data_IF_565948011597
#
_entry.id   IF_565948011597
#
_cell.length_a   1.000
_cell.length_b   1.000
_cell.length_c   1.000
_cell.angle_alpha   90.00
_cell.angle_beta   90.00
_cell.angle_gamma   90.00
#
_symmetry.space_group_name_H-M   'P 1'
#
loop_
_entity.id
_entity.type
_entity.pdbx_description
1 polymer ?
#
# COMPACT_ATOMS: atom_id res chain seq x y z
N UNK A 1 -37.46 6.48 -43.13
CA UNK A 1 -36.43 5.99 -42.64
C UNK A 1 -36.16 4.94 -43.25
N UNK A 2 -34.95 4.32 -44.11
CA UNK A 2 -34.48 3.59 -44.70
C UNK A 2 -34.40 2.59 -43.18
N UNK A 3 -34.31 0.70 -43.84
CA UNK A 3 -34.12 0.34 -43.06
C UNK A 3 -32.55 0.29 -43.00
N UNK A 4 -31.59 0.51 -43.01
CA UNK A 4 -30.24 0.99 -43.03
C UNK A 4 -29.78 1.61 -42.10
N UNK A 5 -31.04 2.67 -41.63
CA UNK A 5 -30.45 3.53 -40.29
C UNK A 5 -31.00 3.04 -38.85
N UNK A 6 -32.14 2.22 -39.05
CA UNK A 6 -32.35 1.45 -37.77
C UNK A 6 -31.85 -0.10 -37.74
N UNK A 7 -30.59 -0.38 -38.95
CA UNK A 7 -29.77 -1.62 -38.23
C UNK A 7 -28.84 -0.59 -37.82
N UNK A 8 -28.21 0.63 -38.20
CA UNK A 8 -27.16 1.06 -38.03
C UNK A 8 -27.03 1.39 -36.58
N UNK A 9 -28.55 2.57 -36.52
CA UNK A 9 -28.90 2.41 -34.68
C UNK A 9 -28.26 1.31 -33.61
N UNK A 10 -29.18 0.08 -34.26
CA UNK A 10 -29.53 -1.22 -33.74
C UNK A 10 -27.52 -1.47 -33.21
N UNK A 11 -26.73 -1.23 -34.15
CA UNK A 11 -25.36 -1.47 -34.12
C UNK A 11 -24.83 -0.71 -33.18
N UNK A 12 -25.02 0.69 -33.26
CA UNK A 12 -24.43 1.62 -32.54
C UNK A 12 -25.06 1.71 -31.04
N UNK A 13 -25.91 0.87 -30.62
CA UNK A 13 -26.71 0.55 -29.78
C UNK A 13 -25.95 -0.43 -28.55
N UNK A 14 -26.19 -1.58 -29.85
CA UNK A 14 -25.49 -2.62 -29.41
C UNK A 14 -23.58 -2.35 -28.81
N UNK A 15 -22.70 -1.45 -29.45
CA UNK A 15 -21.21 -1.46 -29.24
C UNK A 15 -21.69 -0.72 -28.15
N UNK A 16 -22.71 0.53 -27.96
CA UNK A 16 -22.33 1.82 -26.77
C UNK A 16 -22.58 0.81 -25.48
N UNK A 17 -24.13 -0.15 -25.53
CA UNK A 17 -24.38 -1.20 -24.31
C UNK A 17 -23.91 -2.27 -24.04
N UNK A 18 -22.71 -2.97 -24.75
CA UNK A 18 -21.53 -3.38 -24.72
C UNK A 18 -20.46 -3.14 -24.48
N UNK A 19 -20.15 -1.94 -24.14
CA UNK A 19 -18.88 -1.04 -23.74
C UNK A 19 -19.39 -0.35 -22.26
N UNK A 20 -20.77 -0.15 -21.97
CA UNK A 20 -20.81 -0.35 -20.70
C UNK A 20 -20.91 -1.34 -19.59
N UNK A 21 -20.96 -2.78 -20.53
CA UNK A 21 -20.84 -3.92 -19.49
C UNK A 21 -19.17 -4.12 -19.44
N UNK A 22 -18.31 -3.76 -19.50
CA UNK A 22 -17.02 -3.57 -19.54
C UNK A 22 -16.36 -2.83 -18.73
N UNK A 23 -17.20 -2.05 -17.71
CA UNK A 23 -16.63 -1.07 -16.33
C UNK A 23 -16.18 -2.33 -15.45
N UNK A 24 -14.05 -2.74 -15.59
CA UNK A 24 -13.67 -3.73 -15.15
C UNK A 24 -13.83 -3.31 -13.71
N UNK A 25 -14.36 -2.78 -12.63
CA UNK A 25 -13.39 -2.78 -11.25
C UNK A 25 -11.87 -2.68 -11.43
N UNK A 26 -11.58 -1.59 -11.10
CA UNK A 26 -9.67 -1.41 -10.96
C UNK A 26 -9.61 -2.25 -9.72
N UNK A 27 -8.65 -3.44 -9.68
CA UNK A 27 -8.26 -4.06 -8.99
C UNK A 27 -6.91 -3.67 -9.14
N UNK A 28 -6.31 -2.98 -7.39
CA UNK A 28 -5.84 -2.62 -7.06
C UNK A 28 -4.79 -3.00 -6.28
N UNK A 29 -3.46 -3.98 -6.44
CA UNK A 29 -2.27 -4.72 -5.46
C UNK A 29 -1.75 -3.60 -5.00
N UNK A 30 -1.40 -4.44 -3.59
CA UNK A 30 -1.18 -3.83 -2.40
C UNK A 30 -0.14 -4.72 -1.74
N UNK A 31 0.73 -3.86 -0.96
CA UNK A 31 2.04 -4.55 -0.44
C UNK A 31 1.77 -6.17 0.02
N UNK A 32 0.66 -6.21 0.92
CA UNK A 32 0.70 -7.45 1.17
C UNK A 32 -0.47 -8.63 0.06
N UNK A 33 -0.75 -8.23 -0.89
CA UNK A 33 -2.15 -8.72 -1.33
C UNK A 33 -2.63 -8.10 -2.51
N UNK A 34 -4.22 -8.08 -2.94
CA UNK A 34 -4.89 -7.23 -3.99
C UNK A 34 -6.18 -6.57 -2.61
N UNK A 35 -6.62 -5.38 -3.56
CA UNK A 35 -7.94 -4.72 -2.80
C UNK A 35 -8.62 -4.39 -3.65
N UNK A 36 -9.89 -5.32 -3.95
CA UNK A 36 -10.74 -4.93 -4.91
C UNK A 36 -12.11 -3.93 -4.33
N UNK A 37 -12.27 -2.84 -5.11
CA UNK A 37 -13.50 -1.99 -4.30
C UNK A 37 -14.59 -1.99 -5.02
N UNK A 38 -15.79 -1.91 -4.82
CA UNK A 38 -16.97 -0.92 -5.02
C UNK A 38 -17.03 0.25 -4.84
N UNK A 39 -17.98 0.78 -5.50
CA UNK A 39 -18.17 2.76 -5.47
C UNK A 39 -16.59 3.45 -6.03
N UNK A 40 -16.58 4.61 -5.04
CA UNK A 40 -14.88 5.31 -6.00
C UNK A 40 -14.01 4.12 -5.51
N UNK A 41 -13.18 4.65 -6.73
CA UNK A 41 -12.12 3.26 -7.04
C UNK A 41 -11.09 4.00 -5.60
N UNK A 42 -10.53 2.79 -4.94
CA UNK A 42 -9.86 2.82 -3.36
C UNK A 42 -9.02 2.22 -3.21
N UNK A 43 -7.21 2.35 -3.87
CA UNK A 43 -5.85 2.27 -3.52
C UNK A 43 -5.35 1.91 -1.65
N UNK A 44 -4.51 0.63 -1.79
CA UNK A 44 -4.01 0.99 -0.71
C UNK A 44 -2.78 2.20 -0.59
N UNK A 45 -2.50 3.12 -0.21
CA UNK A 45 -1.71 4.44 0.04
C UNK A 45 -0.38 3.44 1.05
N UNK A 46 -0.86 3.52 2.30
CA UNK A 46 -0.14 3.29 3.24
C UNK A 46 -0.08 1.62 4.48
N UNK A 47 0.81 1.15 3.95
CA UNK A 47 0.95 0.07 4.67
C UNK A 47 1.15 -0.25 5.73
N UNK A 48 1.30 -0.37 7.16
CA UNK A 48 2.34 -0.90 8.32
C UNK A 48 1.62 -2.45 8.37
N UNK A 49 3.21 -2.68 8.81
CA UNK A 49 2.71 -4.11 9.20
C UNK A 49 3.63 -4.82 10.21
N UNK A 50 3.13 -6.23 11.15
CA UNK A 50 3.94 -6.47 12.17
C UNK A 50 3.76 -7.90 11.86
N UNK A 51 4.93 -8.96 11.51
CA UNK A 51 5.25 -10.08 10.95
C UNK A 51 6.03 -10.71 12.39
N UNK A 52 5.27 -11.36 13.13
CA UNK A 52 5.92 -11.97 14.47
C UNK A 52 6.06 -13.39 13.78
N UNK A 53 7.74 -13.64 14.52
CA UNK A 53 7.74 -15.81 14.16
C UNK A 53 8.28 -16.12 15.06
N UNK A 54 7.64 -17.72 15.65
CA UNK A 54 8.34 -18.26 16.77
C UNK A 54 9.32 -19.61 16.60
N UNK A 55 9.12 -19.75 15.05
CA UNK A 55 10.19 -20.54 14.66
C UNK A 55 9.32 -21.57 13.85
N UNK A 56 8.13 -21.72 14.34
CA UNK A 56 6.61 -22.57 13.79
C UNK A 56 5.58 -22.08 13.26
N UNK A 57 5.69 -20.96 13.32
CA UNK A 57 4.08 -20.24 13.60
C UNK A 57 4.42 -18.50 13.20
N UNK A 58 4.31 -18.35 11.78
CA UNK A 58 4.19 -16.78 11.89
C UNK A 58 2.54 -15.94 11.83
N UNK A 59 2.65 -14.95 12.10
CA UNK A 59 1.59 -14.36 12.68
C UNK A 59 1.34 -12.52 11.84
N UNK A 60 1.27 -12.54 10.63
CA UNK A 60 1.30 -11.28 10.25
C UNK A 60 -0.03 -10.04 10.58
N UNK A 61 0.22 -9.23 11.61
CA UNK A 61 -1.17 -8.41 12.18
C UNK A 61 -0.38 -6.63 11.03
N UNK A 62 -1.87 -6.34 10.03
CA UNK A 62 -1.74 -5.28 9.08
C UNK A 62 -2.49 -4.36 9.22
N UNK A 63 -2.26 -2.78 9.23
CA UNK A 63 -3.30 -1.82 8.97
C UNK A 63 -2.88 -1.53 7.80
N UNK A 64 -3.96 -1.20 6.81
CA UNK A 64 -4.57 -0.57 5.52
C UNK A 64 -4.70 0.88 5.72
N UNK A 65 -4.32 1.68 4.67
CA UNK A 65 -5.08 3.11 3.83
C UNK A 65 -5.47 3.16 2.76
N UNK A 66 -6.50 3.60 3.08
CA UNK A 66 -7.06 3.13 1.61
C UNK A 66 -6.87 5.18 1.08
N UNK A 67 -6.96 5.01 0.09
CA UNK A 67 -6.99 6.02 -0.73
C UNK A 67 -8.59 6.15 -0.70
N UNK A 68 -8.71 7.59 -1.18
CA UNK A 68 -10.59 7.33 -0.96
C UNK A 68 -11.31 6.50 -0.16
N UNK A 69 -12.91 6.47 -0.40
CA UNK A 69 -13.72 6.12 0.58
C UNK A 69 -14.59 5.05 -0.34
N UNK A 70 -14.57 3.63 -0.43
CA UNK A 70 -15.32 2.83 -1.20
C UNK A 70 -16.29 2.08 -0.26
N UNK A 71 -17.22 2.23 -0.96
CA UNK A 71 -18.87 1.71 -0.11
C UNK A 71 -18.66 -0.03 0.14
N UNK A 72 -17.73 -1.02 -0.48
CA UNK A 72 -17.15 -2.17 0.13
C UNK A 72 -15.65 -2.41 -0.66
N UNK A 73 -15.19 -3.51 0.16
CA UNK A 73 -13.37 -3.85 -0.68
C UNK A 73 -13.47 -5.24 -0.54
N UNK A 74 -12.84 -5.97 -0.89
CA UNK A 74 -12.55 -7.91 -0.90
C UNK A 74 -10.78 -7.39 -0.75
N UNK A 75 -10.31 -8.07 0.36
CA UNK A 75 -8.84 -7.92 0.67
C UNK A 75 -8.06 -9.40 0.27
N UNK A 76 -7.45 -9.89 -0.26
CA UNK A 76 -6.39 -11.17 -0.22
C UNK A 76 -4.97 -10.81 -0.10
N UNK A 77 -4.81 -12.41 0.62
CA UNK A 77 -3.68 -12.45 0.80
C UNK A 77 -3.16 -13.89 0.83
N UNK A 78 -2.27 -14.18 0.41
CA UNK A 78 -1.57 -15.90 -0.17
C UNK A 78 -0.86 -15.95 1.48
N UNK A 79 -1.28 -17.27 1.83
CA UNK A 79 -0.78 -17.57 2.90
C UNK A 79 -0.01 -19.15 2.54
N UNK A 80 0.85 -19.41 2.87
CA UNK A 80 1.68 -21.01 3.07
C UNK A 80 1.07 -22.13 3.44
N UNK A 81 -0.29 -21.75 4.76
CA UNK A 81 -0.65 -22.80 5.19
C UNK A 81 -2.06 -22.07 6.02
N UNK A 82 -3.25 -23.14 6.13
CA UNK A 82 -4.32 -22.86 6.76
C UNK A 82 -4.05 -21.45 7.91
N UNK A 83 -4.36 -21.04 7.73
CA UNK A 83 -4.31 -19.73 8.59
C UNK A 83 -6.07 -19.32 10.20
N UNK A 84 -5.47 -19.02 11.09
CA UNK A 84 -6.73 -18.44 11.83
C UNK A 84 -6.69 -16.58 12.07
N UNK A 85 -7.54 -16.14 12.47
CA UNK A 85 -8.02 -14.91 12.34
C UNK A 85 -8.22 -14.57 14.05
N UNK A 86 -7.60 -12.93 14.12
CA UNK A 86 -8.47 -11.70 15.11
C UNK A 86 -8.27 -10.40 14.65
N UNK A 87 -9.10 -9.60 15.14
CA UNK A 87 -9.22 -8.27 15.20
C UNK A 87 -8.04 -7.60 16.27
N UNK A 88 -6.99 -7.29 15.68
CA UNK A 88 -5.84 -6.88 15.98
C UNK A 88 -6.19 -5.27 16.52
N UNK A 89 -5.67 -4.73 18.13
CA UNK A 89 -5.94 -3.09 18.32
C UNK A 89 -5.05 -2.18 17.43
N UNK A 90 -5.87 -1.11 17.42
CA UNK A 90 -4.79 -0.47 16.69
C UNK A 90 -3.23 0.20 17.47
N UNK A 91 -3.86 0.18 18.95
CA UNK A 91 -2.71 0.71 20.05
C UNK A 91 -1.13 -0.02 19.32
N UNK A 92 -1.26 -1.61 19.04
CA UNK A 92 -0.26 -2.27 18.73
C UNK A 92 0.85 -1.05 17.72
N UNK A 93 0.44 -0.65 16.72
CA UNK A 93 1.31 0.15 15.86
C UNK A 93 1.49 1.75 16.43
N UNK A 94 1.25 1.84 17.65
CA UNK A 94 1.27 3.13 17.94
C UNK A 94 2.36 2.83 18.82
N UNK A 95 2.34 1.84 19.53
CA UNK A 95 3.50 1.50 20.90
C UNK A 95 4.79 0.94 19.51
N UNK A 96 4.29 0.45 18.34
CA UNK A 96 5.53 0.08 18.00
C UNK A 96 6.13 1.24 17.39
N UNK A 97 5.68 2.51 16.83
CA UNK A 97 6.02 3.94 16.31
C UNK A 97 6.69 4.47 17.70
N UNK A 98 6.77 4.43 18.90
CA UNK A 98 6.89 5.26 19.64
C UNK A 98 8.01 4.29 20.27
N UNK A 99 8.44 2.90 20.27
CA UNK A 99 9.06 2.22 20.38
C UNK A 99 10.82 2.16 19.80
N UNK A 100 10.17 2.10 18.22
CA UNK A 100 10.87 2.31 17.19
C UNK A 100 11.55 3.90 16.89
N UNK A 101 10.76 4.60 17.65
CA UNK A 101 11.02 6.37 17.38
C UNK A 101 12.89 6.51 17.36
N UNK A 102 13.16 7.16 16.40
CA UNK A 102 14.40 7.45 16.13
C UNK A 102 14.72 8.02 17.45
N UNK A 103 16.36 8.29 18.19
CA UNK A 103 17.12 9.04 18.94
C UNK A 103 17.43 10.79 18.78
N UNK A 104 17.06 11.35 19.24
CA UNK A 104 17.18 12.78 19.02
C UNK A 104 18.22 13.07 20.12
N UNK A 105 19.45 13.45 19.22
CA UNK A 105 21.01 13.77 19.80
C UNK A 105 21.13 15.29 19.46
N UNK A 106 20.93 16.14 20.94
CA UNK A 106 21.01 17.69 21.09
C UNK A 106 22.81 17.42 20.64
N UNK A 107 23.46 18.59 19.91
CA UNK A 107 24.41 19.19 20.11
C UNK A 107 24.81 19.35 21.33
N UNK A 108 26.13 18.50 21.59
CA UNK A 108 27.36 18.77 22.88
C UNK A 108 27.65 20.23 22.54
N UNK A 109 27.38 21.37 22.20
CA UNK A 109 28.80 21.94 22.25
C UNK A 109 27.91 23.99 22.15
N UNK A 110 27.93 24.54 22.97
CA UNK A 110 27.92 26.17 23.27
C UNK A 110 26.58 26.66 24.06
N UNK A 111 27.31 26.95 24.96
CA UNK A 111 25.79 27.62 26.02
C UNK A 111 25.41 28.39 25.64
N UNK A 112 24.11 27.98 26.48
CA UNK A 112 22.52 29.60 26.08
C UNK A 112 22.80 29.97 27.67
N UNK A 113 23.37 30.83 27.83
CA UNK A 113 22.98 32.04 28.87
C UNK A 113 22.01 32.51 28.20
N UNK A 114 20.85 32.69 29.17
CA UNK A 114 19.47 33.71 28.63
C UNK A 114 18.21 32.87 28.03
N UNK A 115 17.72 32.30 29.05
CA UNK A 115 16.28 31.63 28.59
C UNK A 115 15.87 32.10 27.18
N UNK A 116 15.79 31.68 26.20
CA UNK A 116 14.72 30.59 25.20
C UNK A 116 15.26 29.98 24.38
N UNK A 117 15.52 28.72 23.94
CA UNK A 117 15.38 27.51 23.09
C UNK A 117 14.13 26.42 23.62
N UNK A 118 13.23 27.02 23.42
CA UNK A 118 11.96 25.71 23.08
C UNK A 118 11.66 25.52 21.25
N UNK A 119 12.45 24.85 20.75
CA UNK A 119 12.56 24.69 19.60
C UNK A 119 11.35 23.44 19.48
N UNK A 120 9.87 23.16 18.72
CA UNK A 120 9.50 21.91 18.66
C UNK A 120 9.87 21.35 17.51
N UNK A 121 10.79 20.00 18.06
CA UNK A 121 11.14 19.30 16.95
C UNK A 121 10.05 18.72 15.91
N UNK A 122 10.53 18.07 14.78
CA UNK A 122 9.50 18.16 13.58
C UNK A 122 8.76 16.70 14.19
N UNK A 123 7.46 16.44 14.21
CA UNK A 123 7.83 14.85 14.33
C UNK A 123 8.14 14.05 13.31
N UNK A 124 8.75 12.67 13.44
CA UNK A 124 8.62 12.04 12.78
C UNK A 124 7.37 11.38 12.29
N UNK A 125 7.11 10.77 10.79
CA UNK A 125 5.59 10.84 10.53
C UNK A 125 4.99 9.95 11.47
N UNK A 126 4.16 9.98 12.48
CA UNK A 126 3.45 9.39 13.71
C UNK A 126 2.41 8.45 12.52
N UNK A 127 2.79 7.82 12.56
CA UNK A 127 0.67 7.01 12.83
C UNK A 127 -0.27 7.81 13.11
N UNK A 128 -0.44 8.94 12.77
CA UNK A 128 -1.60 9.45 13.57
C UNK A 128 -2.90 9.13 13.18
N UNK A 129 -3.79 8.29 13.27
CA UNK A 129 -4.65 7.34 12.89
C UNK A 129 -5.98 8.84 13.37
N UNK A 130 -6.00 9.38 11.88
CA UNK A 130 -6.84 10.71 12.40
C UNK A 130 -8.35 10.67 12.29
N UNK A 131 -8.74 9.48 12.05
CA UNK A 131 -10.41 9.15 12.04
C UNK A 131 -10.24 7.57 11.77
N UNK A 132 -11.33 6.87 12.91
CA UNK A 132 -12.00 5.77 12.47
C UNK A 132 -13.55 5.79 11.82
N UNK A 133 -13.06 5.11 11.12
CA UNK A 133 -14.59 4.18 11.00
C UNK A 133 -15.13 3.21 11.56
N UNK A 134 -16.16 2.85 12.35
CA UNK A 134 -16.21 1.58 12.28
C UNK A 134 -16.62 0.81 10.93
N UNK A 135 -15.77 -0.48 10.66
CA UNK A 135 -16.38 -1.33 9.53
C UNK A 135 -16.92 -2.51 10.47
N UNK A 136 -18.15 -3.02 9.68
CA UNK A 136 -18.80 -3.58 9.76
C UNK A 136 -18.22 -5.08 10.16
N UNK A 137 -18.75 -6.08 10.80
CA UNK A 137 -17.96 -7.72 10.82
C UNK A 137 -17.13 -7.80 9.63
N UNK A 138 -15.98 -8.16 9.59
CA UNK A 138 -15.48 -8.47 9.18
C UNK A 138 -16.14 -10.38 7.93
N UNK A 139 -16.32 -10.06 7.30
CA UNK A 139 -16.41 -11.75 6.44
C UNK A 139 -15.02 -12.01 5.76
N UNK A 140 -14.65 -13.19 6.43
CA UNK A 140 -13.40 -13.29 6.20
C UNK A 140 -13.70 -15.22 5.69
N UNK A 141 -13.25 -15.76 4.72
CA UNK A 141 -13.10 -17.12 4.40
C UNK A 141 -11.46 -17.57 3.69
N UNK A 142 -11.28 -18.60 4.03
CA UNK A 142 -10.04 -19.22 3.52
C UNK A 142 -10.43 -20.13 2.31
N UNK A 143 -10.15 -19.80 1.34
CA UNK A 143 -9.62 -20.49 0.18
C UNK A 143 -8.72 -21.42 -0.06
N UNK A 144 -8.95 -22.60 -0.47
CA UNK A 144 -7.51 -23.27 -0.52
C UNK A 144 -7.34 -22.54 -2.06
N UNK A 145 -5.82 -22.83 -2.47
CA UNK A 145 -5.26 -22.30 -3.87
C UNK A 145 -5.40 -23.54 -5.04
N UNK A 146 -5.10 -24.93 -4.66
CA UNK A 146 -5.49 -25.76 -5.41
C UNK A 146 -6.54 -25.78 -5.82
N UNK A 147 -7.81 -25.24 -5.92
CA UNK A 147 -8.88 -25.24 -6.25
C UNK A 147 -9.16 -23.92 -7.39
N UNK A 148 -8.36 -24.49 -8.19
CA UNK A 148 -7.93 -22.91 -9.32
C UNK A 148 -9.11 -21.89 -9.69
N UNK A 149 -9.96 -22.41 -9.16
CA UNK A 149 -11.56 -21.49 -10.00
C UNK A 149 -11.96 -20.83 -8.08
N UNK A 150 -11.69 -21.33 -7.16
CA UNK A 150 -12.06 -21.30 -5.80
C UNK A 150 -11.93 -19.80 -5.30
N UNK A 151 -10.75 -19.12 -5.15
CA UNK A 151 -10.65 -17.36 -5.68
C UNK A 151 -11.80 -16.29 -6.62
N UNK A 152 -11.81 -16.78 -7.85
CA UNK A 152 -12.56 -16.36 -8.93
C UNK A 152 -13.85 -16.50 -8.59
N UNK A 153 -14.80 -17.66 -7.43
CA UNK A 153 -16.27 -18.03 -7.52
C UNK A 153 -16.27 -17.30 -6.39
N UNK A 154 -15.06 -17.23 -5.36
CA UNK A 154 -15.53 -16.74 -4.42
C UNK A 154 -16.06 -14.89 -3.93
N UNK A 155 -14.86 -14.28 -5.11
CA UNK A 155 -14.92 -12.74 -5.30
C UNK A 155 -16.94 -13.08 -6.30
N UNK A 156 -16.72 -13.73 -7.43
CA UNK A 156 -17.91 -13.65 -8.19
C UNK A 156 -19.86 -13.70 -7.36
N UNK A 157 -18.80 -14.54 -6.28
CA UNK A 157 -20.33 -14.75 -5.34
C UNK A 157 -20.69 -13.12 -4.33
N UNK A 158 -19.68 -12.82 -4.34
CA UNK A 158 -19.67 -11.50 -3.14
C UNK A 158 -19.50 -10.86 -4.09
N UNK A 159 -19.71 -9.98 -5.57
CA UNK A 159 -20.22 -9.37 -6.50
C UNK A 159 -18.61 -8.54 -7.54
N UNK A 160 -17.45 -9.27 -6.46
CA UNK A 160 -16.65 -8.52 -7.30
C UNK A 160 -16.13 -9.46 -8.30
N UNK A 161 -15.18 -8.89 -8.96
CA UNK A 161 -14.64 -9.70 -10.43
C UNK A 161 -13.12 -9.11 -10.25
N UNK A 162 -12.13 -10.80 -10.04
CA UNK A 162 -11.46 -11.05 -10.44
C UNK A 162 -10.34 -10.57 -11.58
N UNK A 163 -9.73 -9.84 -11.78
CA UNK A 163 -8.84 -8.80 -13.26
C UNK A 163 -7.65 -9.83 -13.84
N UNK A 164 -8.08 -10.27 -14.83
CA UNK A 164 -7.18 -11.29 -15.43
C UNK A 164 -5.66 -10.96 -14.59
N UNK A 165 -4.74 -10.28 -15.10
CA UNK A 165 -3.66 -9.48 -14.74
C UNK A 165 -3.69 -10.04 -13.28
N UNK A 166 -4.65 -9.85 -12.46
CA UNK A 166 -4.82 -10.50 -11.03
C UNK A 166 -4.63 -12.27 -10.84
N UNK A 167 -5.35 -12.52 -11.64
CA UNK A 167 -5.44 -14.29 -11.57
C UNK A 167 -4.18 -14.65 -12.03
N UNK A 168 -3.49 -14.06 -13.07
CA UNK A 168 -2.07 -14.26 -13.20
C UNK A 168 -1.08 -14.01 -12.11
N UNK A 169 -1.02 -13.22 -11.23
CA UNK A 169 -0.31 -13.03 -9.94
C UNK A 169 -0.50 -14.06 -8.95
N UNK A 170 -1.47 -14.47 -9.00
CA UNK A 170 -2.08 -15.63 -7.73
C UNK A 170 -1.40 -17.16 -8.25
N UNK A 171 -1.30 -17.61 -9.57
CA UNK A 171 -1.50 -18.57 -9.98
C UNK A 171 -0.07 -19.39 -9.36
N UNK A 172 1.16 -18.42 -9.36
CA UNK A 172 1.85 -18.92 -8.76
C UNK A 172 2.04 -19.47 -7.17
N UNK A 173 0.89 -19.18 -6.40
CA UNK A 173 1.12 -19.42 -4.93
C UNK A 173 -0.03 -21.42 -5.00
N UNK A 174 -0.75 -21.03 -5.72
CA UNK A 174 -1.79 -22.19 -6.41
C UNK A 174 -0.61 -23.29 -6.58
N UNK A 175 0.46 -23.73 -7.45
CA UNK A 175 1.37 -24.27 -7.85
C UNK A 175 1.81 -23.92 -6.74
N UNK A 176 2.19 -23.41 -5.74
CA UNK A 176 3.21 -23.30 -4.33
C UNK A 176 2.43 -24.47 -3.38
N UNK A 177 1.10 -24.60 -4.02
CA UNK A 177 -0.01 -25.48 -2.65
C UNK A 177 -0.39 -23.83 -1.38
N UNK A 178 -0.28 -22.90 -1.48
CA UNK A 178 -0.20 -21.87 -0.56
C UNK A 178 -1.98 -21.81 -1.05
N UNK A 179 -2.44 -20.96 0.63
CA UNK A 179 -4.04 -21.06 0.69
C UNK A 179 -3.99 -19.34 0.29
N UNK A 180 -5.34 -19.12 0.21
CA UNK A 180 -5.78 -18.13 0.13
C UNK A 180 -6.68 -17.32 0.80
N UNK A 181 -6.25 -16.03 2.09
CA UNK A 181 -7.21 -15.47 2.84
C UNK A 181 -7.78 -14.25 2.14
N UNK A 182 -9.38 -14.41 1.93
CA UNK A 182 -9.69 -13.26 1.33
C UNK A 182 -10.77 -13.12 2.38
N UNK A 183 -10.96 -11.78 2.98
CA UNK A 183 -11.48 -10.84 3.71
C UNK A 183 -12.18 -9.36 2.89
N UNK A 184 -14.32 -9.70 2.79
CA UNK A 184 -15.06 -8.83 2.33
C UNK A 184 -15.05 -7.60 3.78
N UNK A 185 -15.05 -6.79 3.20
CA UNK A 185 -15.32 -5.43 4.08
C UNK A 185 -16.56 -4.80 3.86
N UNK A 186 -17.21 -4.47 4.51
CA UNK A 186 -18.50 -2.91 4.48
C UNK A 186 -18.72 -1.97 5.10
N UNK A 187 -18.98 -1.53 5.26
CA UNK A 187 -19.17 -0.31 6.46
C UNK A 187 -19.90 -0.55 7.25
N UNK A 188 -19.61 -0.46 8.59
CA UNK A 188 -20.72 -0.56 9.59
C UNK A 188 -22.22 -0.61 9.47
N UNK A 189 -23.32 -0.73 10.22
CA UNK A 189 -24.59 0.06 10.41
C UNK A 189 -24.71 1.67 10.60
N UNK A 190 -24.94 2.08 9.51
CA UNK A 190 -25.34 3.83 9.76
C UNK A 190 -24.12 4.31 9.30
N UNK A 191 -23.26 3.83 8.94
CA UNK A 191 -22.78 4.51 7.86
C UNK A 191 -22.58 3.90 5.91
N UNK A 192 -21.49 4.97 5.46
CA UNK A 192 -22.42 4.77 3.84
C UNK A 192 -20.68 4.38 2.90
N UNK A 193 -19.32 4.03 3.90
CA UNK A 193 -18.34 3.94 3.39
C UNK A 193 -17.08 3.52 4.95
N UNK A 194 -16.45 2.72 3.98
CA UNK A 194 -15.16 2.21 5.05
C UNK A 194 -14.36 2.92 5.61
N UNK A 195 -14.22 4.22 5.31
CA UNK A 195 -13.26 5.19 6.07
C UNK A 195 -12.20 4.69 5.16
N UNK A 196 -11.14 5.53 5.61
CA UNK A 196 -9.19 5.52 5.13
C UNK A 196 -8.70 4.67 5.72
N UNK A 197 -9.26 4.54 6.69
CA UNK A 197 -8.63 3.39 8.05
C UNK A 197 -8.82 2.01 8.32
N UNK A 198 -8.85 1.19 8.09
CA UNK A 198 -8.77 -0.31 8.11
C UNK A 198 -8.48 -0.62 9.25
N UNK A 199 -9.54 -1.17 10.39
CA UNK A 199 -9.53 -1.71 11.18
C UNK A 199 -8.27 -2.67 11.33
N UNK A 200 -6.96 -3.66 11.98
CA UNK A 200 -6.07 -4.47 12.31
C UNK A 200 -6.21 -5.61 11.92
N UNK A 201 -5.95 -6.10 11.00
CA UNK A 201 -6.14 -7.74 11.12
C UNK A 201 -4.97 -8.19 11.31
N UNK A 202 -5.05 -9.77 12.30
CA UNK A 202 -4.06 -10.53 12.98
C UNK A 202 -4.39 -11.60 11.55
N UNK A 203 -3.29 -12.46 10.71
CA UNK A 203 -3.95 -13.77 10.60
C UNK A 203 -2.22 -14.42 10.79
N UNK A 204 -2.77 -15.71 11.16
CA UNK A 204 -1.60 -16.45 11.79
C UNK A 204 -2.32 -17.93 11.48
N UNK A 205 -0.73 -18.53 10.64
CA UNK A 205 -0.24 -19.71 9.86
C UNK A 205 1.26 -20.56 10.45
N UNK A 206 1.08 -22.08 10.19
CA UNK A 206 2.34 -22.42 10.46
C UNK A 206 3.06 -22.23 9.39
N UNK A 207 4.40 -21.91 9.59
CA UNK A 207 5.71 -21.93 8.34
C UNK A 207 6.79 -22.30 9.02
N UNK A 208 7.42 -22.48 8.45
CA UNK A 208 9.02 -23.47 8.25
C UNK A 208 9.91 -22.15 8.67
N UNK A 209 9.34 -21.03 7.60
CA UNK A 209 10.21 -19.84 6.84
C UNK A 209 9.25 -18.54 7.64
N UNK A 210 9.98 -17.63 7.81
CA UNK A 210 10.09 -16.09 8.19
C UNK A 210 9.07 -15.68 6.53
N UNK A 211 8.00 -15.06 5.82
CA UNK A 211 7.61 -14.65 4.99
C UNK A 211 6.64 -13.22 4.95
N UNK A 212 6.74 -12.64 4.12
CA UNK A 212 5.94 -11.19 3.65
C UNK A 212 5.72 -11.28 2.68
N UNK A 213 3.95 -11.54 2.43
CA UNK A 213 3.94 -12.02 0.64
C UNK A 213 3.39 -10.69 0.25
N UNK A 214 4.74 -10.54 -0.37
CA UNK A 214 4.81 -9.10 -1.10
C UNK A 214 4.95 -9.27 -2.89
N UNK A 215 4.50 -10.57 -3.62
CA UNK A 215 5.01 -10.95 -5.06
C UNK A 215 3.56 -10.33 -5.63
N UNK A 216 2.60 -9.81 -5.49
CA UNK A 216 1.17 -9.04 -5.94
C UNK A 216 1.68 -7.99 -5.94
N UNK A 217 1.73 -7.51 -5.06
CA UNK A 217 2.40 -5.77 -5.27
C UNK A 217 2.89 -5.85 -6.51
N UNK A 218 3.81 -6.45 -7.06
CA UNK A 218 4.38 -6.05 -8.75
C UNK A 218 3.24 -5.73 -9.47
N UNK A 219 1.87 -6.18 -9.16
CA UNK A 219 0.71 -5.69 -10.35
C UNK A 219 0.20 -4.11 -9.63
N UNK A 220 0.55 -3.45 -8.88
CA UNK A 220 0.09 -1.97 -8.71
C UNK A 220 0.79 -1.22 -9.85
N UNK A 221 -0.39 -0.60 -9.77
CA UNK A 221 -0.34 0.62 -10.49
C UNK A 221 0.80 1.99 -10.33
N UNK A 222 0.89 2.41 -9.02
CA UNK A 222 1.59 3.11 -8.10
C UNK A 222 2.38 2.72 -6.71
N UNK A 223 3.62 3.11 -6.94
CA UNK A 223 4.66 3.20 -5.84
C UNK A 223 4.48 3.21 -4.99
N UNK A 224 4.94 2.21 -3.50
CA UNK A 224 4.05 1.95 -2.51
C UNK A 224 5.08 2.32 -1.36
N UNK A 225 4.50 3.12 0.00
CA UNK A 225 4.85 2.67 1.16
C UNK A 225 4.66 1.52 2.22
N UNK A 226 5.67 1.36 2.33
CA UNK A 226 6.26 -0.13 3.34
C UNK A 226 6.40 0.16 4.37
N UNK A 227 6.13 0.30 6.00
CA UNK A 227 6.62 -0.16 7.04
C UNK A 227 6.15 -1.67 7.43
N UNK A 228 7.49 -2.17 7.72
CA UNK A 228 7.47 -3.82 7.99
C UNK A 228 8.37 -3.55 9.15
N UNK A 229 7.75 -4.28 9.91
CA UNK A 229 7.97 -4.68 11.43
C UNK A 229 8.16 -6.35 11.55
N UNK A 230 9.33 -6.51 11.82
CA UNK A 230 9.76 -8.03 11.94
C UNK A 230 10.36 -8.36 13.58
N UNK A 231 9.12 -9.43 14.11
CA UNK A 231 9.69 -10.06 15.84
C UNK A 231 9.95 -10.87 15.60
N UNK A 232 10.93 -11.45 15.93
CA UNK A 232 11.41 -13.29 15.99
C UNK A 232 12.40 -13.22 16.85
N UNK A 233 12.95 -14.31 17.33
CA UNK A 233 13.66 -14.78 18.07
C UNK A 233 15.46 -14.18 18.29
N UNK A 234 15.65 -13.97 17.02
CA UNK A 234 17.32 -13.37 16.40
C UNK A 234 16.52 -12.14 15.50
N UNK A 235 17.78 -11.10 15.50
CA UNK A 235 17.25 -10.31 14.54
C UNK A 235 17.42 -10.61 12.98
N UNK A 236 16.10 -10.59 12.25
CA UNK A 236 16.14 -11.13 10.84
C UNK A 236 16.62 -10.75 9.48
N UNK A 237 17.19 -11.00 8.49
CA UNK A 237 17.78 -10.00 7.70
C UNK A 237 16.91 -10.36 6.44
N UNK A 238 16.62 -9.96 5.17
CA UNK A 238 16.07 -10.11 4.08
C UNK A 238 16.89 -11.31 3.45
N UNK A 239 16.72 -12.37 2.59
CA UNK A 239 17.16 -13.09 1.59
C UNK A 239 17.51 -12.80 0.05
N UNK A 240 16.97 -11.60 0.19
CA UNK A 240 16.63 -11.42 -1.49
C UNK A 240 17.07 -9.91 -1.79
N UNK A 241 16.08 -9.26 -2.95
CA UNK A 241 16.94 -7.93 -3.40
C UNK A 241 16.39 -7.07 -2.97
N UNK A 242 15.72 -7.06 -2.26
CA UNK A 242 14.33 -6.30 -1.05
C UNK A 242 13.95 -7.14 -0.17
N UNK A 243 14.00 -6.47 1.32
CA UNK A 243 14.29 -5.20 1.70
C UNK A 243 16.27 -5.12 2.02
N UNK A 244 16.98 -3.70 2.18
CA UNK A 244 18.00 -3.89 2.37
C UNK A 244 18.69 -2.96 3.16
N UNK A 245 19.67 -2.94 3.94
CA UNK A 245 20.62 -2.37 5.00
C UNK A 245 20.25 -1.05 5.37
N UNK A 246 20.21 -0.38 4.32
CA UNK A 246 20.06 1.17 4.38
C UNK A 246 18.20 1.26 4.81
N UNK A 247 17.80 0.71 4.40
CA UNK A 247 15.87 0.48 4.68
C UNK A 247 15.72 -0.15 6.46
N UNK A 248 16.30 -0.74 7.15
CA UNK A 248 16.56 -0.81 8.93
C UNK A 248 16.71 0.67 9.06
N UNK A 249 15.37 1.12 10.17
CA UNK A 249 15.44 2.25 10.98
C UNK A 249 15.55 1.92 12.56
N UNK A 250 15.01 0.63 12.53
CA UNK A 250 15.37 0.41 14.32
C UNK A 250 15.40 -1.52 14.08
N UNK A 251 16.52 -1.85 15.57
CA UNK A 251 16.78 -3.22 15.40
C UNK A 251 17.25 -3.65 17.15
N UNK A 252 16.39 -3.73 17.67
CA UNK A 252 16.74 -4.09 18.89
C UNK A 252 15.96 -5.05 20.09
N UNK A 253 16.09 -5.43 20.86
CA UNK A 253 15.37 -6.47 21.89
C UNK A 253 14.58 -5.29 22.83
N UNK A 254 13.14 -6.29 22.64
CA UNK A 254 11.92 -5.91 23.44
C UNK A 254 11.47 -7.21 24.49
N UNK A 255 11.39 -6.87 25.67
CA UNK A 255 11.10 -7.72 26.28
C UNK A 255 9.25 -7.54 27.20
N UNK A 256 8.73 -8.87 27.54
CA UNK A 256 7.46 -8.61 27.44
C UNK A 256 7.58 -6.89 28.96
N UNK A 257 8.25 -7.11 29.77
CA UNK A 257 8.08 -6.41 30.67
C UNK A 257 8.94 -4.71 30.48
N UNK A 258 9.04 -5.06 29.48
CA UNK A 258 9.43 -3.22 28.55
C UNK A 258 8.25 -2.29 28.15
N UNK A 259 7.68 -2.97 27.87
CA UNK A 259 6.47 -2.82 26.57
C UNK A 259 5.24 -2.94 27.12
N UNK A 260 4.11 -2.21 27.21
CA UNK A 260 2.28 -2.52 27.68
C UNK A 260 1.57 -3.57 26.61
N UNK A 261 0.60 -3.66 26.89
CA UNK A 261 -0.27 -4.49 26.20
C UNK A 261 -0.89 -3.39 25.01
N UNK A 262 -0.84 -3.21 23.78
CA UNK A 262 -1.07 -5.44 23.20
C UNK A 262 0.50 -5.97 22.96
N UNK A 263 1.31 -5.11 22.90
CA UNK A 263 2.49 -5.65 22.33
C UNK A 263 2.86 -6.75 23.45
N UNK A 264 3.09 -6.24 24.80
CA UNK A 264 3.49 -7.33 25.60
C UNK A 264 2.64 -8.56 25.52
N UNK A 265 1.59 -8.88 25.63
CA UNK A 265 0.80 -9.91 25.46
C UNK A 265 1.19 -11.31 23.86
N UNK A 266 1.84 -10.28 23.01
CA UNK A 266 2.60 -10.98 22.29
C UNK A 266 3.73 -11.83 22.39
N UNK A 267 4.53 -11.38 23.13
CA UNK A 267 5.64 -11.69 23.40
C UNK A 267 5.81 -12.63 24.91
N UNK A 268 6.18 -13.97 23.75
CA UNK A 268 6.37 -14.78 25.12
C UNK A 268 7.57 -15.01 25.87
N UNK A 269 8.75 -14.42 25.24
CA UNK A 269 9.87 -13.73 25.83
C UNK A 269 10.36 -12.59 25.36
N UNK A 270 11.91 -12.46 25.70
CA UNK A 270 12.72 -11.30 24.79
C UNK A 270 12.62 -11.83 23.30
N UNK A 271 12.23 -11.03 22.37
CA UNK A 271 12.73 -11.26 21.12
C UNK A 271 12.98 -9.70 20.51
N UNK A 272 13.56 -9.80 19.37
CA UNK A 272 14.24 -9.08 18.81
C UNK A 272 13.29 -8.13 17.89
N UNK A 273 13.14 -7.56 17.54
CA UNK A 273 12.44 -6.01 16.72
C UNK A 273 13.18 -5.30 15.64
N UNK A 274 12.54 -5.87 14.28
CA UNK A 274 13.28 -4.96 13.37
C UNK A 274 12.38 -4.05 12.81
N UNK A 275 12.98 -2.49 12.24
CA UNK A 275 11.81 -2.10 11.46
C UNK A 275 12.84 -1.71 9.98
N UNK A 276 11.70 -1.86 8.89
CA UNK A 276 12.38 -1.56 7.64
C UNK A 276 11.19 -0.78 7.38
N UNK A 277 11.25 0.32 6.54
CA UNK A 277 10.81 1.81 6.29
C UNK A 277 11.17 1.53 5.15
N UNK A 278 10.45 0.50 3.73
CA UNK A 278 10.46 0.88 2.57
C UNK A 278 9.77 2.00 1.47
N UNK A 279 10.24 3.18 1.36
CA UNK A 279 9.45 4.54 0.55
C UNK A 279 9.74 4.28 -0.80
N UNK A 280 8.80 4.99 -1.28
CA UNK A 280 8.44 4.57 -2.61
C UNK A 280 9.31 3.30 -3.59
N UNK A 281 8.38 2.39 -2.88
CA UNK A 281 8.53 1.04 -3.62
C UNK A 281 7.92 0.96 -4.71
N UNK A 282 8.73 1.13 -6.24
CA UNK A 282 8.08 0.76 -7.16
C UNK A 282 8.08 -0.65 -7.47
N UNK A 283 6.78 -1.12 -7.93
CA UNK A 283 5.74 -2.53 -8.08
C UNK A 283 7.14 -3.29 -9.01
N UNK A 284 7.39 -2.55 -10.31
CA UNK A 284 8.50 -2.86 -10.89
C UNK A 284 9.81 -3.59 -10.49
N UNK A 285 10.25 -3.05 -8.97
CA UNK A 285 11.20 -3.99 -8.54
C UNK A 285 10.93 -5.17 -7.47
N UNK A 286 9.63 -5.32 -7.67
CA UNK A 286 9.16 -6.20 -6.43
C UNK A 286 9.06 -7.33 -7.74
N UNK A 287 9.73 -8.56 -6.93
CA UNK A 287 9.65 -10.30 -8.24
C UNK A 287 9.01 -10.95 -7.70
N UNK A 288 9.31 -11.03 -6.13
CA UNK A 288 9.14 -11.90 -5.60
C UNK A 288 8.36 -11.72 -4.13
N UNK A 289 7.82 -12.73 -2.98
CA UNK A 289 7.77 -12.60 -1.28
C UNK A 289 8.98 -12.15 -0.87
N UNK A 290 9.25 -11.31 0.30
CA UNK A 290 10.06 -11.13 1.08
C UNK A 290 10.15 -12.69 2.22
N UNK A 291 11.72 -13.18 1.95
CA UNK A 291 11.78 -13.81 2.93
C UNK A 291 12.84 -13.37 3.62
N UNK A 292 13.25 -13.73 5.21
CA UNK A 292 13.79 -13.60 5.97
C UNK A 292 14.62 -14.86 6.61
N UNK A 293 16.11 -14.42 6.79
CA UNK A 293 16.62 -15.88 7.52
C UNK A 293 17.23 -15.17 8.62
N UNK A 294 17.71 -15.90 9.75
CA UNK A 294 18.91 -15.10 10.81
C UNK A 294 19.85 -14.54 10.00
N UNK A 295 20.13 -13.18 10.91
CA UNK A 295 21.05 -12.32 10.57
C UNK A 295 22.33 -13.31 11.13
N UNK A 296 23.95 -12.97 10.94
CA UNK A 296 24.86 -13.32 11.26
C UNK A 296 25.27 -12.96 13.04
N UNK A 297 24.40 -11.51 13.11
CA UNK A 297 24.50 -11.26 14.87
C UNK A 297 23.17 -10.28 14.93
N UNK A 298 22.90 -10.66 16.06
CA UNK A 298 21.59 -9.93 16.62
C UNK A 298 22.33 -8.18 16.95
N UNK A 299 23.22 -7.75 15.86
CA UNK A 299 23.39 -5.84 16.14
C UNK A 299 22.16 -5.50 16.07
N UNK A 300 22.33 -4.29 17.43
CA UNK A 300 21.45 -3.89 17.89
C UNK A 300 21.33 -2.39 16.71
N UNK A 301 20.43 -1.64 16.04
CA UNK A 301 20.34 -0.03 15.31
C UNK A 301 19.35 0.71 15.78
N UNK A 302 19.32 1.79 16.01
CA UNK A 302 18.29 3.29 15.82
C UNK A 302 18.64 3.86 15.50
N UNK A 303 17.95 4.57 14.76
CA UNK A 303 17.97 5.99 13.87
C UNK A 303 18.58 6.73 14.86
N UNK A 304 19.21 7.90 14.46
CA UNK A 304 19.65 9.11 15.38
C UNK A 304 19.08 10.18 13.89
N UNK A 305 18.97 10.89 15.00
CA UNK A 305 18.27 12.47 14.74
C UNK A 305 19.33 13.53 15.19
N UNK A 306 20.12 14.39 14.58
CA UNK A 306 20.83 15.78 15.40
C UNK A 306 19.26 16.77 15.13
N UNK A 307 19.29 17.27 16.59
CA UNK A 307 18.61 18.43 16.33
C UNK A 307 19.44 19.54 16.08
N UNK A 308 19.89 20.14 14.94
CA UNK A 308 20.55 21.04 14.97
C UNK A 308 21.41 20.72 13.44
N UNK A 309 20.31 21.87 12.67
CA UNK A 309 21.00 21.97 11.26
C UNK A 309 19.84 22.59 10.45
N UNK A 310 19.48 23.60 10.11
CA UNK A 310 18.79 24.40 9.35
C UNK A 310 19.06 23.67 8.03
N UNK A 311 18.39 22.71 7.61
CA UNK A 311 18.32 22.49 6.24
C UNK A 311 17.50 22.37 5.74
N UNK A 312 16.71 23.62 5.53
CA UNK A 312 15.08 23.74 5.00
C UNK A 312 15.88 23.44 3.04
N UNK A 313 15.45 22.17 2.85
CA UNK A 313 15.40 21.13 1.68
C UNK A 313 14.11 22.01 1.18
N UNK A 314 13.95 23.30 0.83
CA UNK A 314 13.07 24.06 -0.22
C UNK A 314 13.69 23.61 -1.37
N UNK A 315 12.34 22.59 -1.92
CA UNK A 315 12.58 21.98 -3.16
C UNK A 315 13.04 23.00 -4.03
N UNK A 316 14.66 23.20 -4.94
CA UNK A 316 15.25 24.08 -5.46
C UNK A 316 14.67 23.82 -6.94
N UNK A 317 13.51 24.29 -7.19
CA UNK A 317 12.76 24.47 -9.01
C UNK A 317 13.89 25.38 -9.68
N UNK A 318 14.84 24.28 -10.38
CA UNK A 318 15.61 25.00 -11.56
C UNK A 318 15.16 25.64 -12.35
N UNK A 319 15.21 27.41 -12.13
CA UNK A 319 14.44 28.21 -13.12
C UNK A 319 14.77 27.92 -14.83
N UNK A 320 15.65 27.14 -15.05
CA UNK A 320 15.73 26.55 -16.66
C UNK A 320 14.87 25.64 -17.09
N UNK A 321 14.33 24.89 -15.71
CA UNK A 321 13.12 23.81 -16.11
C UNK A 321 12.27 24.78 -16.17
N UNK A 322 11.65 25.50 -15.44
CA UNK A 322 10.38 26.21 -15.60
C UNK A 322 10.34 26.99 -16.59
N UNK A 323 11.51 27.65 -17.24
CA UNK A 323 11.15 28.34 -18.26
C UNK A 323 11.22 27.64 -19.87
N UNK A 324 12.04 26.41 -19.64
CA UNK A 324 11.84 25.30 -21.58
C UNK A 324 10.24 24.85 -21.18
N UNK A 325 9.39 24.14 -19.75
CA UNK A 325 8.51 23.96 -19.66
C UNK A 325 7.31 24.95 -20.79
N UNK A 326 7.43 26.26 -19.56
CA UNK A 326 6.82 27.32 -20.26
C UNK A 326 6.64 27.68 -21.60
N UNK A 327 8.34 27.71 -22.62
CA UNK A 327 8.44 27.96 -23.92
C UNK A 327 7.86 26.61 -24.84
N UNK A 328 7.69 25.95 -23.86
CA UNK A 328 7.20 24.44 -25.02
C UNK A 328 5.46 24.72 -24.84
N UNK A 329 5.02 25.09 -23.79
CA UNK A 329 3.65 25.39 -23.67
C UNK A 329 2.95 26.87 -25.08
N UNK A 330 3.97 27.30 -24.95
CA UNK A 330 3.65 28.70 -25.31
C UNK A 330 3.88 28.56 -27.23
N UNK A 331 4.88 27.32 -27.43
CA UNK A 331 5.03 26.97 -28.88
C UNK A 331 3.70 26.30 -29.47
N UNK A 332 2.96 25.16 -28.44
CA UNK A 332 2.50 24.49 -28.88
C UNK A 332 0.74 25.52 -28.74
N UNK A 333 0.88 25.99 -27.94
CA UNK A 333 -0.38 26.87 -28.14
C UNK A 333 -0.31 27.97 -29.75
N UNK A 334 0.66 28.48 -29.79
CA UNK A 334 1.24 29.19 -31.36
C UNK A 334 1.09 28.49 -32.72
N UNK A 335 1.58 27.06 -32.44
CA UNK A 335 0.91 26.52 -33.98
C UNK A 335 -0.42 25.73 -33.65
N UNK A 336 -1.30 25.49 -32.55
CA UNK A 336 -2.66 25.81 -32.90
C UNK A 336 -3.20 26.76 -33.12
N UNK A 337 -2.77 27.95 -32.92
CA UNK A 337 -3.32 29.27 -33.00
C UNK A 337 -3.18 29.13 -34.61
N UNK A 338 -2.01 29.41 -35.15
CA UNK A 338 -1.40 29.63 -36.71
C UNK A 338 -2.25 28.37 -36.98
N UNK A 339 -2.18 27.07 -36.89
CA UNK A 339 -3.44 26.47 -37.22
C UNK A 339 -5.01 26.79 -37.99
N UNK A 340 -5.53 27.21 -36.59
CA UNK A 340 -6.59 27.53 -36.65
C UNK A 340 -6.94 29.05 -37.45
N UNK A 341 -6.16 30.02 -37.20
CA UNK A 341 -5.67 31.09 -38.69
C UNK A 341 -5.71 30.76 -39.82
N UNK A 342 -5.16 29.39 -40.25
CA UNK A 342 -4.88 29.49 -41.66
C UNK A 342 -5.91 28.48 -42.28
N UNK A 343 -6.92 27.35 -42.03
CA UNK A 343 -8.46 27.27 -41.68
C UNK A 343 -9.23 28.31 -41.71
N UNK A 344 -9.15 28.81 -41.36
CA UNK A 344 -10.51 30.37 -41.32
C UNK A 344 -10.02 30.75 -42.67
N UNK A 345 -8.63 31.18 -42.68
CA UNK A 345 -8.18 31.87 -44.35
C UNK A 345 -8.68 30.82 -45.61
N UNK A 346 -8.50 29.83 -45.44
CA UNK A 346 -8.86 29.17 -46.40
C UNK A 346 -10.26 28.81 -46.73
N UNK A 347 -11.25 28.99 -46.21
CA UNK A 347 -12.26 29.31 -45.92
C UNK A 347 -12.99 30.38 -46.51
N UNK A 348 -12.43 31.68 -46.39
CA UNK A 348 -13.06 33.07 -46.56
C UNK A 348 -12.42 33.19 -47.92
N UNK A 349 -11.22 32.15 -48.26
CA UNK A 349 -10.92 32.70 -50.03
C UNK A 349 -11.82 31.77 -51.10
N UNK A 350 -12.77 30.68 -50.41
CA UNK A 350 -13.78 29.70 -51.04
C UNK A 350 -14.73 30.80 -51.13
N UNK A 351 -15.00 31.82 -51.58
CA UNK A 351 -16.54 32.40 -51.68
C UNK A 351 -16.59 32.10 -53.46
N UNK A 352 -17.47 31.83 -53.96
CA UNK A 352 -17.34 31.80 -55.59
C UNK A 352 -17.82 33.48 -55.95
N UNK A 353 -17.31 33.66 -57.27
CA UNK A 353 -17.98 34.68 -57.88
C UNK A 353 -19.03 34.15 -58.59
N UNK A 354 -19.86 36.18 -58.29
CA UNK A 354 -21.14 35.44 -58.92
C UNK A 354 -21.49 37.14 -59.45
#
# INVERSE_FOLDING_TARGET
>A
MTRTLRRAAATLAAVVLGSLALIATPAWACACGAVLTHGPAATVADETSLVAYDGHTETITMSLTLTGDPTAAAWFLPVPAKPSFALADVALFNQLATLTAPQVEQPHGGGCDHGACAVPGRPAPQVSVLQRVPVGPYDVATLRASDGSALHDWLAKHGFTLPERLATGVAPYAKQGWDYVAVRLRPADGTTSLGRHLPPLSVSFASDELVYPMRLSALASHPQTVRLYVLAEHRMRPTGPLPTASDVRYAGWVAPGSVGDPLASMLSRRMFLTRFDLVNLSPARIHDDFRFDRAPADTTYRDTYYAGGGDQLEPRYDPVQVTLVLLGAGAVLFVLLAGVGLTIGRRRTRRPAA
#
